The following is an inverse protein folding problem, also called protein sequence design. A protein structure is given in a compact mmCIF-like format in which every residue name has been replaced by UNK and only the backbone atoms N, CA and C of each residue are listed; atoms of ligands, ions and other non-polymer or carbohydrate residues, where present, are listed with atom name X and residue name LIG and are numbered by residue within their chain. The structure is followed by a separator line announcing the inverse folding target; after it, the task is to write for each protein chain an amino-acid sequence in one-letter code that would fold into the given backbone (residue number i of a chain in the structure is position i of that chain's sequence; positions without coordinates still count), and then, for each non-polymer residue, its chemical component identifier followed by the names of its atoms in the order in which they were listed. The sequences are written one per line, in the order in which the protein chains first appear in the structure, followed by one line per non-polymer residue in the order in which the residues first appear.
data_IF_970079573061
#
_entry.id   IF_970079573061
#
_cell.length_a   1.000
_cell.length_b   1.000
_cell.length_c   1.000
_cell.angle_alpha   90.00
_cell.angle_beta   90.00
_cell.angle_gamma   90.00
#
_symmetry.space_group_name_H-M   'P 1'
#
loop_
_entity.id
_entity.type
_entity.pdbx_description
1 polymer ?
#
# COMPACT_ATOMS: atom_id res chain seq x y z
N UNK A 1 25.39 10.88 5.58
CA UNK A 1 24.89 10.98 7.11
C UNK A 1 23.81 11.89 6.73
N UNK A 2 23.61 12.69 5.97
CA UNK A 2 22.85 14.01 6.23
C UNK A 2 21.70 13.57 5.72
N UNK A 3 21.24 12.69 4.54
CA UNK A 3 19.72 12.22 4.04
C UNK A 3 19.72 11.68 5.13
N UNK A 4 19.65 10.48 6.14
CA UNK A 4 19.14 10.21 7.29
C UNK A 4 18.78 10.99 7.79
N UNK A 5 19.59 11.40 8.10
CA UNK A 5 19.25 12.90 9.69
C UNK A 5 18.02 13.71 9.22
N UNK A 6 18.00 13.95 8.22
CA UNK A 6 16.42 15.22 7.45
C UNK A 6 15.20 14.31 7.63
N UNK A 7 15.06 12.73 7.59
CA UNK A 7 13.68 11.90 8.14
C UNK A 7 13.80 12.84 9.47
N UNK A 8 12.69 13.34 10.07
CA UNK A 8 12.13 14.28 11.04
C UNK A 8 12.11 13.34 12.29
N UNK A 9 11.56 11.65 11.95
CA UNK A 9 11.42 10.78 13.10
C UNK A 9 12.91 10.28 13.37
N UNK A 10 13.84 10.47 12.49
CA UNK A 10 15.29 10.61 12.95
C UNK A 10 15.87 11.10 13.83
N UNK A 11 15.36 12.68 14.10
CA UNK A 11 16.01 13.49 15.32
C UNK A 11 15.04 13.05 16.09
N UNK A 12 14.15 12.18 16.57
CA UNK A 12 13.50 11.90 17.56
C UNK A 12 14.66 11.04 18.33
N UNK A 13 15.43 10.43 17.87
CA UNK A 13 16.23 9.41 18.59
C UNK A 13 16.81 10.15 19.48
N UNK A 14 17.69 9.93 20.81
CA UNK A 14 18.13 10.56 21.51
C UNK A 14 18.33 9.63 22.62
N UNK A 15 19.46 9.58 23.23
CA UNK A 15 19.90 8.57 24.79
C UNK A 15 20.64 7.30 24.04
N UNK A 16 20.66 7.30 22.82
CA UNK A 16 21.32 5.70 22.26
C UNK A 16 22.51 5.25 23.26
N UNK A 17 22.38 4.07 23.86
CA UNK A 17 23.24 3.76 24.71
C UNK A 17 23.23 1.78 24.18
N UNK A 18 24.57 1.71 23.64
CA UNK A 18 25.10 0.40 23.39
C UNK A 18 25.39 -0.30 24.81
N UNK A 19 24.40 -1.69 24.86
CA UNK A 19 24.83 -2.21 26.09
C UNK A 19 25.77 -3.61 25.79
N UNK A 20 25.67 -4.49 26.88
CA UNK A 20 26.07 -5.76 26.37
C UNK A 20 26.03 -6.44 25.12
N UNK A 21 27.23 -6.59 24.49
CA UNK A 21 26.75 -7.70 23.73
C UNK A 21 27.05 -9.26 23.86
N UNK A 22 26.72 -10.10 23.41
CA UNK A 22 26.75 -11.64 23.54
C UNK A 22 26.65 -12.37 22.34
N UNK A 23 27.79 -12.86 22.14
CA UNK A 23 28.26 -13.74 20.82
C UNK A 23 27.12 -14.80 20.77
N UNK A 24 26.40 -15.24 19.86
CA UNK A 24 25.72 -16.06 19.03
C UNK A 24 26.29 -17.34 18.10
N UNK A 25 27.19 -16.75 17.42
CA UNK A 25 28.27 -17.55 16.72
C UNK A 25 29.57 -16.84 16.42
N UNK A 26 30.09 -17.99 15.35
CA UNK A 26 31.37 -17.29 15.29
C UNK A 26 31.47 -16.02 14.20
N UNK A 27 30.19 -15.86 14.09
CA UNK A 27 30.50 -14.85 12.94
C UNK A 27 29.29 -13.80 13.30
N UNK A 28 28.24 -14.19 14.10
CA UNK A 28 27.42 -12.89 15.11
C UNK A 28 27.12 -12.81 16.59
N UNK A 29 27.40 -11.59 16.87
CA UNK A 29 26.36 -10.73 18.30
C UNK A 29 25.68 -10.67 18.12
N UNK A 30 24.84 -10.90 19.10
CA UNK A 30 23.49 -10.26 19.68
C UNK A 30 23.88 -9.21 20.36
N UNK A 31 23.59 -7.59 19.99
CA UNK A 31 23.59 -6.49 20.81
C UNK A 31 22.97 -5.72 21.23
N UNK A 32 22.50 -5.48 22.42
CA UNK A 32 21.25 -4.90 23.34
C UNK A 32 21.37 -3.25 22.93
N UNK A 33 20.66 -2.30 23.00
CA UNK A 33 20.84 -0.91 22.46
C UNK A 33 19.41 -0.27 23.20
N UNK A 34 19.65 0.61 24.36
CA UNK A 34 18.73 1.21 24.78
C UNK A 34 18.32 2.74 24.06
N UNK A 35 17.69 2.92 24.14
CA UNK A 35 17.53 4.91 23.45
C UNK A 35 15.94 5.03 23.59
N UNK A 36 15.96 6.51 23.59
CA UNK A 36 14.71 7.60 23.60
C UNK A 36 14.37 7.49 21.77
N UNK A 37 12.98 7.54 21.93
CA UNK A 37 12.98 7.45 20.81
C UNK A 37 11.26 8.14 20.99
N UNK A 38 10.81 9.82 20.32
CA UNK A 38 9.97 10.90 20.63
C UNK A 38 9.62 10.85 21.86
N UNK A 39 10.27 10.43 23.05
CA UNK A 39 10.05 10.72 24.27
C UNK A 39 9.92 9.45 25.36
N UNK A 40 9.74 8.13 24.93
CA UNK A 40 9.45 6.83 25.11
C UNK A 40 11.16 6.52 25.24
N UNK A 41 10.93 5.03 25.79
CA UNK A 41 12.12 4.54 26.10
C UNK A 41 12.48 3.20 25.50
N UNK A 42 12.59 2.85 24.51
CA UNK A 42 12.92 1.77 23.94
C UNK A 42 14.80 0.89 23.97
N UNK A 43 14.01 -0.30 24.36
CA UNK A 43 15.38 -1.22 24.25
C UNK A 43 15.36 -2.65 23.38
N UNK A 44 16.41 -2.33 22.63
CA UNK A 44 16.17 -2.80 21.39
C UNK A 44 17.19 -4.18 21.01
N UNK A 45 16.97 -5.48 20.34
CA UNK A 45 18.61 -6.48 20.12
C UNK A 45 18.66 -6.24 18.96
N UNK A 46 19.88 -6.07 18.56
CA UNK A 46 19.92 -6.03 16.88
C UNK A 46 21.65 -7.50 16.93
N UNK A 47 21.51 -7.95 16.12
CA UNK A 47 22.53 -8.98 15.40
C UNK A 47 23.15 -8.17 14.58
N UNK A 48 24.36 -8.56 15.07
CA UNK A 48 25.61 -7.78 14.23
C UNK A 48 26.71 -8.68 13.99
N UNK A 49 27.01 -9.03 12.46
CA UNK A 49 27.39 -9.82 11.62
C UNK A 49 28.76 -9.44 10.87
N UNK A 50 29.65 -10.12 11.34
CA UNK A 50 31.06 -10.08 10.64
C UNK A 50 31.08 -10.15 8.87
N UNK A 51 31.31 -8.87 8.47
CA UNK A 51 31.19 -9.09 7.02
C UNK A 51 32.80 -9.03 6.30
N UNK A 52 33.26 -10.59 6.30
CA UNK A 52 34.42 -10.44 5.44
C UNK A 52 34.87 -10.34 3.85
N UNK A 53 33.84 -9.87 3.64
CA UNK A 53 33.86 -9.12 2.21
C UNK A 53 34.31 -7.49 1.89
N UNK A 54 34.46 -7.13 3.25
CA UNK A 54 34.86 -5.63 3.73
C UNK A 54 35.72 -5.95 4.97
N UNK A 55 36.95 -5.30 4.35
CA UNK A 55 38.17 -5.46 5.51
C UNK A 55 38.58 -3.86 5.59
N UNK A 56 38.47 -3.07 6.78
CA UNK A 56 39.25 -2.17 7.20
C UNK A 56 40.88 -2.73 7.81
N UNK A 57 42.08 -1.72 7.41
CA UNK A 57 43.26 -1.81 7.57
C UNK A 57 43.63 -3.14 7.54
N UNK A 58 43.58 -3.68 6.29
CA UNK A 58 43.83 -5.64 5.99
C UNK A 58 43.54 -6.22 6.80
N UNK A 59 43.37 -6.56 7.83
CA UNK A 59 42.73 -7.88 8.84
C UNK A 59 42.06 -7.52 9.78
N UNK A 60 40.92 -6.07 9.60
CA UNK A 60 40.11 -5.81 10.40
C UNK A 60 38.64 -5.93 9.99
N UNK A 61 38.00 -7.36 10.03
CA UNK A 61 36.33 -7.57 9.26
C UNK A 61 35.60 -6.19 9.49
N UNK A 62 34.75 -5.40 8.60
CA UNK A 62 33.79 -5.39 8.91
C UNK A 62 32.90 -5.65 9.57
N UNK A 63 31.65 -4.96 10.59
CA UNK A 63 30.49 -5.53 11.11
C UNK A 63 29.38 -4.83 10.30
N UNK A 64 27.95 -5.85 10.17
CA UNK A 64 26.89 -5.62 9.67
C UNK A 64 25.92 -5.55 10.63
N UNK A 65 25.26 -4.67 11.26
CA UNK A 65 24.02 -4.47 11.78
C UNK A 65 22.60 -4.90 11.04
N UNK A 66 22.13 -6.25 11.45
CA UNK A 66 21.07 -6.89 11.06
C UNK A 66 20.04 -6.19 11.66
N UNK A 67 19.09 -4.96 11.06
CA UNK A 67 17.99 -4.27 11.58
C UNK A 67 16.54 -5.51 11.38
N UNK A 68 16.25 -6.08 12.38
CA UNK A 68 14.94 -6.84 12.18
C UNK A 68 14.17 -5.65 11.73
N UNK A 69 13.24 -6.17 10.56
CA UNK A 69 12.23 -5.05 9.61
C UNK A 69 11.19 -6.00 10.83
N UNK A 70 10.07 -5.26 11.83
CA UNK A 70 9.09 -5.92 12.22
C UNK A 70 8.32 -6.08 10.89
N UNK A 71 7.87 -7.42 10.80
CA UNK A 71 6.92 -7.83 9.95
C UNK A 71 5.41 -7.38 9.48
N UNK A 72 5.33 -6.19 10.34
CA UNK A 72 4.31 -5.89 10.75
C UNK A 72 4.42 -4.47 10.66
N UNK A 73 3.35 -3.61 9.76
CA UNK A 73 3.33 -2.12 9.68
C UNK A 73 2.66 -1.27 11.27
N UNK A 74 3.13 -0.56 11.44
CA UNK A 74 2.81 0.06 12.71
C UNK A 74 1.36 0.47 12.56
N UNK A 75 0.17 1.12 13.40
CA UNK A 75 -0.82 1.45 12.87
C UNK A 75 -1.20 2.10 12.15
N UNK A 76 -0.17 3.88 12.19
CA UNK A 76 -0.04 5.30 11.78
C UNK A 76 0.07 4.58 9.75
N UNK A 77 1.08 3.53 10.18
CA UNK A 77 1.52 3.13 8.40
C UNK A 77 0.19 2.53 7.78
N UNK A 78 -0.03 1.80 8.27
CA UNK A 78 -1.59 0.84 7.99
C UNK A 78 -2.80 2.54 7.58
N UNK A 79 -2.71 2.86 8.56
CA UNK A 79 -3.90 4.27 8.44
C UNK A 79 -3.60 5.24 7.15
N UNK A 80 -2.01 5.58 6.95
CA UNK A 80 -2.08 6.14 6.07
C UNK A 80 -2.18 5.27 4.71
N UNK A 81 -1.80 4.18 4.60
CA UNK A 81 -1.66 3.44 3.50
C UNK A 81 -3.79 2.84 2.81
N UNK A 82 -4.20 3.01 3.80
CA UNK A 82 -5.59 3.19 3.80
C UNK A 82 -6.00 4.53 3.30
N UNK A 83 -5.95 5.68 3.89
CA UNK A 83 -6.05 6.82 3.01
C UNK A 83 -6.04 7.05 1.79
N UNK A 84 -4.07 6.59 1.60
CA UNK A 84 -3.85 6.51 0.27
C UNK A 84 -4.51 5.68 -0.80
N UNK A 85 -4.79 4.79 -0.55
CA UNK A 85 -6.35 3.70 -1.29
C UNK A 85 -7.07 4.58 -1.26
N UNK A 86 -8.03 4.89 0.05
CA UNK A 86 -9.34 5.91 -0.58
C UNK A 86 -9.25 7.07 -1.77
N UNK A 87 -8.31 7.37 -1.46
CA UNK A 87 -7.88 8.78 -2.38
C UNK A 87 -7.85 8.04 -4.24
N UNK A 88 -6.96 6.73 -4.19
CA UNK A 88 -7.30 6.60 -5.79
C UNK A 88 -8.54 6.14 -5.76
N UNK A 89 -9.52 5.28 -5.25
CA UNK A 89 -10.84 4.95 -5.00
C UNK A 89 -11.33 6.25 -6.01
N UNK A 90 -11.50 7.75 -4.98
CA UNK A 90 -12.19 8.66 -5.03
C UNK A 90 -11.50 9.49 -6.15
N UNK A 91 -10.29 9.00 -6.64
CA UNK A 91 -9.44 10.03 -7.64
C UNK A 91 -9.32 9.29 -9.04
N UNK A 92 -10.12 8.18 -9.45
CA UNK A 92 -9.78 7.56 -10.81
C UNK A 92 -9.54 8.20 -11.78
N UNK A 93 -8.97 8.63 -12.53
CA UNK A 93 -8.33 9.44 -13.95
C UNK A 93 -8.56 8.45 -14.54
N UNK A 94 -10.12 8.29 -15.50
CA UNK A 94 -10.46 7.60 -16.70
C UNK A 94 -11.10 8.52 -17.59
N UNK A 95 -10.72 8.53 -18.64
CA UNK A 95 -11.06 8.84 -20.19
C UNK A 95 -12.36 8.72 -20.26
N UNK A 96 -13.18 9.02 -19.70
CA UNK A 96 -14.68 8.72 -20.93
C UNK A 96 -15.14 8.47 -21.61
N UNK A 97 -13.90 9.71 -22.60
CA UNK A 97 -14.56 9.53 -23.99
C UNK A 97 -13.89 8.27 -24.73
N UNK A 98 -13.27 7.25 -23.86
CA UNK A 98 -12.68 6.64 -24.63
C UNK A 98 -13.40 5.16 -24.12
N UNK A 99 -13.74 5.34 -22.72
CA UNK A 99 -13.87 4.02 -22.00
C UNK A 99 -15.62 4.26 -21.51
N UNK A 100 -16.28 3.39 -21.67
CA UNK A 100 -17.58 3.58 -21.22
C UNK A 100 -18.08 2.89 -19.82
N UNK A 101 -17.47 2.80 -19.16
CA UNK A 101 -17.41 2.63 -18.05
C UNK A 101 -16.13 2.98 -16.56
N UNK A 102 -16.28 4.34 -16.58
CA UNK A 102 -15.55 5.04 -16.01
C UNK A 102 -16.26 5.20 -14.86
N UNK A 103 -15.66 5.04 -13.45
CA UNK A 103 -16.69 5.22 -12.02
C UNK A 103 -17.21 6.69 -11.94
N UNK A 104 -18.44 6.81 -11.39
CA UNK A 104 -18.74 8.10 -11.24
C UNK A 104 -19.25 8.82 -12.05
N UNK A 105 -18.92 8.49 -13.64
CA UNK A 105 -19.59 8.86 -14.62
C UNK A 105 -20.75 8.36 -15.20
N UNK A 106 -21.84 9.63 -15.43
CA UNK A 106 -23.20 9.44 -16.15
C UNK A 106 -22.88 9.24 -17.81
N UNK A 107 -23.27 8.71 -18.50
CA UNK A 107 -23.09 8.38 -19.67
C UNK A 107 -25.00 8.41 -20.47
N UNK A 108 -25.26 9.13 -21.22
CA UNK A 108 -26.20 9.11 -22.16
C UNK A 108 -26.44 8.38 -23.22
N UNK A 109 -27.69 7.20 -23.17
CA UNK A 109 -28.01 6.88 -24.82
C UNK A 109 -28.70 8.18 -25.41
N UNK A 110 -28.26 8.59 -26.74
CA UNK A 110 -29.13 9.20 -27.52
C UNK A 110 -30.72 8.75 -27.84
N UNK A 111 -31.29 9.61 -27.95
CA UNK A 111 -32.77 9.09 -28.21
C UNK A 111 -32.78 8.54 -29.64
N UNK A 112 -33.69 7.43 -28.94
CA UNK A 112 -34.16 6.60 -30.35
C UNK A 112 -33.06 5.44 -30.31
N UNK A 113 -31.81 5.64 -29.55
CA UNK A 113 -30.79 4.21 -29.64
C UNK A 113 -31.22 3.36 -28.59
N UNK A 114 -30.73 2.54 -28.30
CA UNK A 114 -29.63 1.87 -27.35
C UNK A 114 -28.26 1.47 -27.39
N UNK A 115 -27.21 0.76 -26.05
CA UNK A 115 -26.19 0.44 -26.19
C UNK A 115 -26.45 -0.90 -25.31
N UNK A 116 -26.03 -1.62 -25.51
CA UNK A 116 -25.38 -2.92 -24.97
C UNK A 116 -24.34 -3.13 -23.92
N UNK A 117 -23.83 -3.37 -23.18
CA UNK A 117 -23.17 -3.09 -22.04
C UNK A 117 -22.39 -4.46 -21.93
N UNK A 118 -21.25 -4.22 -22.28
CA UNK A 118 -20.54 -6.03 -21.42
C UNK A 118 -20.49 -5.67 -20.75
N UNK A 119 -20.73 -6.73 -19.78
CA UNK A 119 -20.87 -7.24 -18.58
C UNK A 119 -20.34 -8.56 -17.76
N UNK A 120 -20.15 -8.58 -16.89
CA UNK A 120 -20.38 -10.04 -16.12
C UNK A 120 -21.39 -10.91 -15.76
N UNK A 121 -21.66 -11.70 -16.37
CA UNK A 121 -23.19 -12.30 -16.59
C UNK A 121 -24.00 -12.00 -17.56
N UNK A 122 -23.28 -11.61 -18.90
CA UNK A 122 -24.36 -11.12 -19.84
C UNK A 122 -24.14 -9.36 -20.03
N UNK A 123 -24.60 -9.33 -21.38
CA UNK A 123 -24.82 -7.88 -22.04
C UNK A 123 -26.21 -7.11 -21.30
N UNK A 124 -26.11 -6.10 -20.81
CA UNK A 124 -26.81 -5.27 -20.18
C UNK A 124 -27.22 -4.33 -20.85
N UNK A 125 -28.52 -3.84 -21.69
CA UNK A 125 -29.07 -2.82 -22.70
C UNK A 125 -29.44 -1.40 -21.53
N UNK A 126 -29.15 -0.49 -22.11
CA UNK A 126 -29.58 0.77 -21.27
C UNK A 126 -30.17 1.61 -22.93
N UNK A 127 -31.31 2.30 -22.33
CA UNK A 127 -31.97 2.85 -23.55
C UNK A 127 -31.94 4.76 -23.09
N UNK A 128 -31.58 5.09 -22.37
CA UNK A 128 -31.60 6.74 -21.64
C UNK A 128 -29.85 6.78 -21.21
N UNK A 129 -29.58 6.45 -19.81
CA UNK A 129 -28.54 6.65 -19.53
C UNK A 129 -27.93 5.43 -18.40
N UNK A 130 -27.04 5.29 -18.41
CA UNK A 130 -26.30 4.13 -17.13
C UNK A 130 -24.80 5.03 -16.38
N UNK A 131 -24.78 4.66 -15.31
CA UNK A 131 -23.28 4.83 -14.43
C UNK A 131 -22.84 3.91 -13.72
N UNK A 132 -21.39 3.73 -13.34
CA UNK A 132 -21.02 2.93 -12.73
C UNK A 132 -20.93 3.87 -11.26
N UNK A 133 -20.87 2.77 -10.03
CA UNK A 133 -19.99 3.31 -8.73
C UNK A 133 -19.42 2.77 -7.83
N UNK A 134 -18.66 2.83 -7.58
CA UNK A 134 -17.93 1.88 -6.52
C UNK A 134 -18.74 1.90 -5.00
N UNK A 135 -19.39 0.82 -4.68
CA UNK A 135 -19.65 0.23 -3.25
C UNK A 135 -19.44 -0.19 -2.00
N UNK A 136 -19.31 0.42 -0.89
CA UNK A 136 -18.06 0.31 0.31
C UNK A 136 -16.68 0.75 0.16
N UNK A 137 -16.49 0.42 1.14
CA UNK A 137 -15.05 1.16 2.01
C UNK A 137 -14.20 -0.22 1.02
N UNK A 138 -13.07 0.38 0.02
CA UNK A 138 -11.90 -0.61 -0.75
C UNK A 138 -10.98 -1.47 0.64
N UNK A 139 -11.31 -0.46 1.64
CA UNK A 139 -9.84 -0.92 2.65
C UNK A 139 -10.75 -2.20 3.76
N UNK A 140 -12.09 -2.30 3.81
CA UNK A 140 -12.33 -3.20 4.96
C UNK A 140 -11.47 -4.71 5.23
N UNK A 141 -11.24 -5.06 3.67
CA UNK A 141 -11.03 -6.50 3.54
C UNK A 141 -9.26 -6.54 2.71
N UNK A 142 -8.86 -5.24 2.99
CA UNK A 142 -7.41 -4.73 2.63
C UNK A 142 -6.72 -5.77 3.43
N UNK A 143 -5.26 -6.01 2.71
CA UNK A 143 -4.07 -6.77 2.89
C UNK A 143 -3.54 -6.05 2.46
N UNK A 144 -1.97 -5.64 3.51
CA UNK A 144 -0.97 -5.57 3.29
C UNK A 144 0.48 -6.15 3.38
N UNK A 145 1.13 -5.99 2.33
CA UNK A 145 2.41 -6.82 2.38
C UNK A 145 3.58 -6.06 2.66
N UNK A 146 4.40 -6.14 2.92
CA UNK A 146 5.70 -5.20 2.69
C UNK A 146 6.40 -6.00 1.82
N UNK A 147 7.12 -5.12 0.59
CA UNK A 147 7.36 -5.55 -0.49
C UNK A 147 8.98 -5.54 -0.10
N UNK A 148 9.51 -6.39 -0.83
CA UNK A 148 11.05 -6.67 -1.09
C UNK A 148 11.79 -5.24 -1.66
N UNK A 149 11.10 -4.66 -2.34
CA UNK A 149 11.32 -3.22 -2.54
C UNK A 149 11.46 -2.32 -1.16
N UNK A 150 12.35 -1.03 -1.38
CA UNK A 150 12.99 -0.66 -0.12
C UNK A 150 11.63 0.51 -0.40
N UNK A 151 11.21 0.85 0.99
CA UNK A 151 9.63 2.10 0.61
C UNK A 151 8.42 1.81 -0.32
N UNK A 152 8.25 0.56 -0.36
CA UNK A 152 7.16 -0.28 -1.13
C UNK A 152 6.31 -1.04 -0.01
N UNK A 153 4.99 -0.48 -0.16
CA UNK A 153 3.91 -2.47 0.17
C UNK A 153 3.10 -2.34 -1.10
N UNK A 154 3.17 -3.73 -0.96
CA UNK A 154 2.14 -4.73 -1.83
C UNK A 154 0.42 -4.09 -0.86
N UNK A 155 -0.17 -3.59 -1.46
CA UNK A 155 -1.75 -4.26 -1.32
C UNK A 155 -2.95 -4.49 -2.05
N UNK A 156 -3.73 -5.21 -1.25
CA UNK A 156 -4.73 -6.17 -2.22
C UNK A 156 -5.96 -6.03 -1.38
N UNK A 157 -7.31 -6.04 -2.11
CA UNK A 157 -8.26 -6.10 -1.49
C UNK A 157 -9.32 -6.61 -2.20
N UNK A 158 -10.66 -6.83 -1.66
CA UNK A 158 -12.40 -6.60 -2.65
C UNK A 158 -12.81 -5.73 -2.65
N UNK A 159 -13.38 -5.37 -3.72
CA UNK A 159 -14.14 -4.14 -4.03
C UNK A 159 -15.37 -4.63 -4.84
N UNK A 160 -16.49 -3.82 -4.38
CA UNK A 160 -17.58 -3.95 -5.89
C UNK A 160 -18.03 -2.51 -6.53
N UNK A 161 -18.98 -2.65 -7.55
CA UNK A 161 -19.19 -1.41 -8.43
C UNK A 161 -20.77 -2.00 -8.34
N UNK A 162 -21.66 -0.84 -8.59
CA UNK A 162 -22.73 -0.57 -8.97
C UNK A 162 -23.29 -0.04 -10.31
N UNK A 163 -23.62 -1.01 -11.21
CA UNK A 163 -24.39 -0.25 -12.22
C UNK A 163 -25.64 0.25 -12.06
N UNK A 164 -25.99 1.29 -12.23
CA UNK A 164 -27.51 1.63 -12.50
C UNK A 164 -28.04 1.82 -13.88
N UNK A 165 -28.53 1.65 -14.47
CA UNK A 165 -28.96 1.81 -15.93
C UNK A 165 -31.02 2.16 -15.89
N UNK A 166 -31.19 2.99 -16.61
CA UNK A 166 -32.13 3.86 -16.93
C UNK A 166 -32.89 4.19 -15.21
N UNK A 167 -32.45 4.78 -15.00
CA UNK A 167 -32.58 5.32 -13.38
C UNK A 167 -33.21 4.19 -12.37
N UNK A 168 -33.30 3.02 -12.74
CA UNK A 168 -34.24 1.99 -12.11
C UNK A 168 -33.47 0.28 -11.67
N UNK A 169 -32.59 -0.04 -13.23
CA UNK A 169 -32.37 -0.98 -13.19
C UNK A 169 -30.73 -1.07 -12.03
N UNK A 170 -30.25 -1.93 -10.86
CA UNK A 170 -29.74 -1.74 -10.69
C UNK A 170 -28.53 -3.01 -10.80
N UNK A 171 -27.37 -2.97 -11.03
CA UNK A 171 -26.28 -4.23 -11.36
C UNK A 171 -25.29 -4.68 -10.32
N UNK A 172 -25.13 -4.87 -9.09
CA UNK A 172 -23.94 -5.29 -8.77
C UNK A 172 -22.95 -6.05 -8.55
N UNK A 173 -21.89 -5.53 -8.66
CA UNK A 173 -20.77 -6.67 -9.11
C UNK A 173 -19.72 -6.69 -8.30
N UNK A 174 -19.11 -7.52 -8.07
CA UNK A 174 -17.82 -8.00 -7.15
C UNK A 174 -16.44 -7.94 -8.02
N UNK A 175 -15.49 -7.79 -7.11
CA UNK A 175 -14.02 -8.64 -7.58
C UNK A 175 -12.58 -8.05 -6.78
N UNK A 176 -11.68 -7.72 -6.91
CA UNK A 176 -9.97 -7.71 -6.48
C UNK A 176 -9.87 -6.29 -7.03
N UNK A 177 -8.65 -5.82 -6.37
CA UNK A 177 -7.87 -4.80 -6.57
C UNK A 177 -6.60 -5.48 -6.20
N UNK A 178 -5.90 -4.64 -6.77
CA UNK A 178 -4.13 -4.73 -6.02
C UNK A 178 -3.74 -3.58 -6.32
N UNK A 179 -2.63 -2.99 -5.83
CA UNK A 179 -1.71 -2.15 -5.93
C UNK A 179 -0.57 -2.14 -5.02
N UNK A 180 0.31 -1.34 -5.72
CA UNK A 180 1.43 -0.97 -4.94
C UNK A 180 2.00 0.28 -4.28
N UNK A 181 2.35 0.51 -3.20
CA UNK A 181 2.04 1.88 -2.45
C UNK A 181 3.62 2.11 -2.12
N UNK A 182 4.10 3.45 -2.61
CA UNK A 182 5.50 3.96 -2.24
C UNK A 182 5.92 5.24 -1.55
N UNK A 183 6.32 5.03 -0.42
CA UNK A 183 6.64 5.82 0.50
C UNK A 183 7.26 7.13 -0.01
N UNK A 184 7.05 8.45 0.31
CA UNK A 184 7.50 9.41 -0.04
C UNK A 184 7.03 10.80 0.49
N UNK A 185 8.17 11.35 0.76
CA UNK A 185 7.96 12.97 1.67
C UNK A 185 6.83 12.77 2.91
N UNK A 186 6.91 11.62 3.83
CA UNK A 186 5.35 11.86 5.00
C UNK A 186 5.13 10.74 4.64
N UNK A 187 4.57 10.27 2.81
CA UNK A 187 3.13 9.68 3.31
C UNK A 187 3.21 8.71 2.07
N UNK A 188 1.99 8.23 1.64
CA UNK A 188 2.08 7.06 0.58
C UNK A 188 1.36 7.58 -0.63
N UNK A 189 2.17 7.55 -1.91
CA UNK A 189 1.67 7.53 -3.51
C UNK A 189 1.24 6.20 -3.70
N UNK A 190 0.04 5.64 -4.08
CA UNK A 190 -0.54 4.36 -4.60
C UNK A 190 -0.75 4.53 -5.85
N UNK A 191 -0.07 3.38 -6.84
CA UNK A 191 -0.81 2.64 -7.97
C UNK A 191 -1.57 1.28 -7.54
N UNK A 192 -2.76 1.61 -8.30
CA UNK A 192 -3.91 0.69 -8.20
C UNK A 192 -4.60 0.25 -9.27
N UNK A 193 -4.45 -1.28 -9.61
CA UNK A 193 -5.05 -1.72 -10.62
C UNK A 193 -6.91 -2.70 -10.05
N UNK A 194 -7.60 -2.01 -10.41
CA UNK A 194 -8.75 -2.05 -10.17
C UNK A 194 -9.51 -3.05 -11.10
N UNK A 195 -10.15 -4.35 -10.92
CA UNK A 195 -11.01 -5.22 -11.23
C UNK A 195 -12.83 -5.60 -10.98
N UNK A 196 -12.98 -4.52 -10.10
CA UNK A 196 -14.03 -4.36 -9.60
C UNK A 196 -15.97 -4.91 -9.86
N UNK A 197 -15.25 -5.17 -11.29
CA UNK A 197 -16.77 -5.44 -12.22
C UNK A 197 -16.57 -7.09 -12.73
N UNK A 198 -15.67 -7.64 -12.51
CA UNK A 198 -15.42 -9.02 -12.65
C UNK A 198 -16.23 -10.27 -12.75
N UNK A 199 -17.15 -9.98 -12.04
CA UNK A 199 -18.07 -11.15 -11.37
C UNK A 199 -19.39 -10.12 -11.19
N UNK A 200 -20.83 -10.59 -11.68
CA UNK A 200 -22.03 -10.67 -10.86
C UNK A 200 -22.39 -10.87 -10.01
N UNK A 201 -22.36 -10.08 -8.87
CA UNK A 201 -23.37 -10.68 -7.44
C UNK A 201 -24.51 -11.04 -7.10
#
# INVERSE_FOLDING_TARGET
MTAMMAVDQNKRISNVKVGSASRLDDSTNSVRVTLSWGGASEDLTYKVRKDTSRVHYVFYPSWRVQVPFTTGLNPAAKAAAAASIKAAFGNVTCDVKQYFDCPNHRYAVPAGYYYMLPAAGGDIRANSWWSLAFVGDPTTSMKLTVSADSGKIDASGLCGMKLTVDGSKTYNFVGDWTGTLTWSAGGFSSDVTLNCDTSRA
#
